data_IF_093103488408
#
_entry.id   IF_093103488408
#
_cell.length_a   1.000
_cell.length_b   1.000
_cell.length_c   1.000
_cell.angle_alpha   90.00
_cell.angle_beta   90.00
_cell.angle_gamma   90.00
#
_symmetry.space_group_name_H-M   'P 1'
#
loop_
_entity.id
_entity.type
_entity.pdbx_description
1 polymer ?
#
# COMPACT_ATOMS: atom_id res chain seq x y z
N UNK A 1 -1.02 -36.07 -32.59
CA UNK A 1 -2.17 -34.55 -31.78
C UNK A 1 -2.66 -35.35 -31.02
N UNK A 2 -2.72 -34.43 -30.45
CA UNK A 2 -2.95 -34.79 -28.36
C UNK A 2 -2.08 -34.50 -27.14
N UNK A 3 -1.56 -34.54 -26.51
CA UNK A 3 -1.66 -34.22 -25.12
C UNK A 3 -1.55 -33.45 -23.86
N UNK A 4 -2.42 -33.38 -23.36
CA UNK A 4 -2.90 -33.24 -21.95
C UNK A 4 -2.07 -32.16 -21.33
N UNK A 5 -3.37 -30.95 -21.37
CA UNK A 5 -3.34 -29.98 -20.17
C UNK A 5 -3.69 -30.68 -19.04
N UNK A 6 -3.06 -31.45 -18.43
CA UNK A 6 -2.68 -31.75 -16.98
C UNK A 6 -2.41 -30.32 -15.99
N UNK A 7 -3.36 -29.79 -15.20
CA UNK A 7 -3.26 -28.66 -14.39
C UNK A 7 -3.24 -30.05 -13.19
N UNK A 8 -1.68 -29.92 -13.23
CA UNK A 8 -1.29 -30.83 -12.12
C UNK A 8 -1.55 -29.77 -10.67
N UNK A 9 -2.44 -30.32 -9.40
CA UNK A 9 -2.17 -30.07 -8.32
C UNK A 9 -1.28 -30.85 -7.89
N UNK A 10 0.26 -30.05 -7.83
CA UNK A 10 1.08 -30.10 -6.96
C UNK A 10 1.15 -29.36 -5.82
N UNK A 11 1.34 -29.75 -4.68
CA UNK A 11 1.58 -28.80 -2.97
C UNK A 11 2.29 -27.98 -3.20
N UNK A 12 1.97 -26.61 -3.51
CA UNK A 12 2.93 -25.89 -3.68
C UNK A 12 3.83 -25.57 -2.02
N UNK A 13 4.93 -25.82 -1.97
CA UNK A 13 5.18 -25.09 -0.25
C UNK A 13 4.56 -23.84 0.01
N UNK A 14 4.36 -24.23 0.82
CA UNK A 14 2.71 -22.51 1.60
C UNK A 14 3.65 -21.49 2.16
N UNK A 15 4.79 -20.89 0.98
CA UNK A 15 5.75 -19.83 1.72
C UNK A 15 5.54 -18.77 0.98
N UNK A 16 4.37 -18.37 0.20
CA UNK A 16 4.12 -17.41 -0.85
C UNK A 16 3.05 -17.34 -1.09
N UNK A 17 2.25 -17.66 -0.22
CA UNK A 17 0.96 -16.81 -0.16
C UNK A 17 0.06 -15.62 0.21
N UNK A 18 1.72 -14.57 0.79
CA UNK A 18 1.65 -14.17 1.84
C UNK A 18 0.48 -12.45 1.18
N UNK A 19 0.78 -12.07 -0.11
CA UNK A 19 -0.50 -11.22 -0.45
C UNK A 19 -1.41 -11.66 -1.06
N UNK A 20 -1.80 -12.59 -1.87
CA UNK A 20 -2.78 -13.45 -2.24
C UNK A 20 -3.82 -14.05 -1.42
N UNK A 21 -3.99 -14.31 0.13
CA UNK A 21 -4.54 -14.94 0.87
C UNK A 21 -5.69 -13.68 1.57
N UNK A 22 -5.04 -12.98 2.06
CA UNK A 22 -5.86 -11.64 2.56
C UNK A 22 -6.41 -10.57 1.87
N UNK A 23 -6.18 -9.62 0.69
CA UNK A 23 -6.79 -9.02 -0.39
C UNK A 23 -7.96 -10.13 -0.95
N UNK A 24 -9.59 -9.10 -0.61
CA UNK A 24 -10.25 -9.94 -1.38
C UNK A 24 -10.05 -9.74 -2.97
N UNK A 25 -9.05 -10.08 -3.71
CA UNK A 25 -8.49 -10.01 -4.80
C UNK A 25 -8.77 -12.40 -5.00
N UNK A 26 -10.01 -12.49 -5.07
CA UNK A 26 -9.86 -14.03 -5.43
C UNK A 26 -8.42 -14.47 -5.78
N UNK A 27 -7.99 -15.77 -5.00
CA UNK A 27 -6.91 -15.82 -6.06
C UNK A 27 -6.37 -16.00 -7.17
N UNK A 28 -5.96 -15.48 -7.92
CA UNK A 28 -5.50 -15.04 -9.05
C UNK A 28 -4.55 -16.36 -8.92
N UNK A 29 -4.86 -16.97 -10.85
CA UNK A 29 -3.76 -17.55 -11.12
C UNK A 29 -2.44 -18.21 -10.75
N UNK A 30 -2.26 -19.26 -10.15
CA UNK A 30 -0.91 -19.52 -9.48
C UNK A 30 0.15 -18.50 -10.34
N UNK A 31 1.12 -18.16 -9.98
CA UNK A 31 1.97 -17.64 -10.48
C UNK A 31 2.72 -18.71 -12.01
N UNK A 32 3.19 -18.10 -13.23
CA UNK A 32 3.47 -18.70 -13.82
C UNK A 32 5.23 -19.70 -13.66
N UNK A 33 5.33 -21.08 -13.21
CA UNK A 33 6.04 -21.87 -13.16
C UNK A 33 7.41 -21.84 -14.21
N UNK A 34 8.10 -21.44 -14.00
CA UNK A 34 9.30 -21.66 -15.34
C UNK A 34 10.68 -22.73 -14.67
N UNK A 35 10.43 -23.09 -13.18
CA UNK A 35 11.33 -24.08 -12.51
C UNK A 35 10.81 -24.73 -11.59
N UNK A 36 10.89 -26.11 -11.71
CA UNK A 36 10.77 -27.26 -10.39
C UNK A 36 11.34 -28.21 -10.51
N UNK A 37 12.21 -28.57 -9.94
CA UNK A 37 13.12 -29.68 -10.16
C UNK A 37 14.67 -29.37 -8.80
N UNK A 38 14.87 -30.56 -8.17
CA UNK A 38 15.92 -30.99 -7.27
C UNK A 38 15.42 -29.80 -5.85
N UNK A 39 14.03 -29.79 -5.47
CA UNK A 39 13.72 -29.00 -4.41
C UNK A 39 13.75 -27.21 -4.43
N UNK A 40 13.92 -27.38 -5.91
CA UNK A 40 13.80 -25.55 -5.92
C UNK A 40 13.01 -25.30 -6.98
N UNK A 41 12.17 -24.17 -6.67
CA UNK A 41 11.50 -23.47 -7.43
C UNK A 41 11.63 -22.24 -8.04
N UNK A 42 11.41 -22.19 -9.50
CA UNK A 42 11.49 -20.14 -10.04
C UNK A 42 9.80 -20.19 -10.61
N UNK A 43 9.40 -19.32 -10.37
CA UNK A 43 8.19 -18.47 -10.75
C UNK A 43 7.94 -17.29 -10.89
N UNK A 44 7.16 -16.64 -12.14
CA UNK A 44 6.70 -15.42 -12.61
C UNK A 44 5.91 -14.71 -12.05
N UNK A 45 5.19 -13.71 -11.80
CA UNK A 45 3.66 -13.34 -11.94
C UNK A 45 3.79 -11.60 -12.00
N UNK A 46 2.60 -11.23 -12.59
CA UNK A 46 2.47 -10.07 -13.64
C UNK A 46 1.17 -9.32 -12.84
N UNK A 47 0.96 -8.28 -13.18
CA UNK A 47 0.08 -7.30 -12.94
C UNK A 47 0.49 -5.86 -13.60
N UNK A 48 -0.84 -5.87 -14.40
CA UNK A 48 -1.10 -4.67 -15.52
C UNK A 48 -2.47 -3.68 -15.14
N UNK A 49 -2.36 -2.83 -15.74
CA UNK A 49 -3.63 -1.88 -14.91
C UNK A 49 -3.64 -0.58 -16.01
N UNK A 50 -4.78 0.09 -16.82
CA UNK A 50 -5.01 1.54 -17.32
C UNK A 50 -6.38 1.56 -17.16
N UNK A 51 -6.65 2.71 -17.22
CA UNK A 51 -7.90 3.72 -16.58
C UNK A 51 -7.96 4.83 -17.27
N UNK A 52 -9.29 4.94 -18.43
CA UNK A 52 -9.49 6.17 -18.69
C UNK A 52 -9.90 6.34 -17.32
N UNK A 53 -9.55 8.11 -17.24
CA UNK A 53 -10.35 8.96 -16.05
C UNK A 53 -10.65 10.05 -16.40
N UNK A 54 -11.81 10.67 -15.54
CA UNK A 54 -11.91 12.09 -16.12
C UNK A 54 -12.03 12.55 -14.55
N UNK A 55 -11.34 13.62 -14.04
CA UNK A 55 -11.60 14.31 -12.89
C UNK A 55 -12.38 15.72 -13.17
N UNK A 56 -13.11 15.95 -11.95
CA UNK A 56 -13.33 17.27 -12.07
C UNK A 56 -12.97 18.04 -10.64
N UNK A 57 -11.71 18.66 -11.11
CA UNK A 57 -11.44 19.58 -10.06
C UNK A 57 -11.60 20.89 -9.62
N UNK A 58 -12.38 20.95 -8.29
CA UNK A 58 -12.97 22.29 -7.67
C UNK A 58 -11.58 22.66 -7.05
N UNK A 59 -10.92 23.69 -6.78
CA UNK A 59 -9.82 24.52 -6.03
C UNK A 59 -9.74 26.27 -5.96
N UNK A 60 -8.98 26.11 -4.61
CA UNK A 60 -9.27 27.90 -5.02
C UNK A 60 -8.33 28.02 -5.83
N UNK A 61 -8.07 29.25 -7.07
CA UNK A 61 -7.80 29.95 -8.20
C UNK A 61 -8.46 29.85 -9.86
N UNK A 62 -7.42 30.84 -10.52
CA UNK A 62 -8.08 30.74 -11.71
C UNK A 62 -8.07 29.64 -12.80
N UNK A 63 -6.86 29.11 -12.27
CA UNK A 63 -6.15 27.82 -13.06
C UNK A 63 -6.82 26.37 -12.74
N UNK A 64 -6.88 26.40 -11.51
CA UNK A 64 -7.24 25.07 -10.78
C UNK A 64 -8.94 24.17 -10.92
N UNK A 65 -9.63 25.19 -11.07
CA UNK A 65 -10.90 24.79 -11.42
C UNK A 65 -11.24 24.41 -12.92
N UNK A 66 -11.22 22.84 -13.42
CA UNK A 66 -10.85 22.24 -14.25
C UNK A 66 -11.27 21.10 -14.51
N UNK A 67 -11.87 20.44 -15.90
CA UNK A 67 -11.88 19.02 -16.01
C UNK A 67 -10.75 18.64 -16.60
N UNK A 68 -10.40 17.55 -16.14
CA UNK A 68 -9.13 16.94 -16.86
C UNK A 68 -9.49 15.15 -17.18
N UNK A 69 -8.89 15.00 -18.55
CA UNK A 69 -8.80 13.46 -19.31
C UNK A 69 -7.52 13.57 -19.41
N UNK A 70 -7.36 11.70 -18.88
CA UNK A 70 -6.04 11.20 -18.89
C UNK A 70 -6.58 9.96 -19.23
N UNK A 71 -5.10 8.54 -19.51
CA UNK A 71 -5.04 7.42 -19.56
C UNK A 71 -4.03 7.32 -18.47
N UNK A 72 -4.24 6.63 -17.61
CA UNK A 72 -3.19 6.54 -16.04
C UNK A 72 -3.31 5.03 -16.18
N UNK A 73 -2.41 4.24 -15.13
CA UNK A 73 -2.91 3.65 -14.24
C UNK A 73 -3.59 3.63 -12.94
N UNK A 74 -4.13 2.81 -11.96
CA UNK A 74 -4.74 2.95 -11.08
C UNK A 74 -3.61 2.83 -9.45
N UNK A 75 -4.34 2.59 -8.67
CA UNK A 75 -4.00 2.63 -7.25
C UNK A 75 -2.75 1.51 -6.78
N UNK A 76 -3.03 0.56 -7.66
CA UNK A 76 -2.08 -0.48 -7.73
C UNK A 76 -0.87 -0.28 -8.96
N UNK A 77 0.06 0.02 -8.73
CA UNK A 77 0.75 0.14 -9.98
C UNK A 77 1.16 -0.99 -10.65
N UNK A 78 1.64 -0.79 -11.50
CA UNK A 78 2.12 -2.38 -12.40
C UNK A 78 3.49 -2.73 -12.25
N UNK A 79 3.52 -4.00 -12.32
CA UNK A 79 4.70 -4.63 -11.84
C UNK A 79 4.77 -6.38 -12.61
N UNK A 80 6.37 -6.53 -12.36
CA UNK A 80 6.37 -7.63 -12.99
C UNK A 80 7.38 -8.32 -11.30
N UNK A 81 7.28 -9.59 -11.36
CA UNK A 81 7.63 -10.71 -9.93
C UNK A 81 8.54 -11.81 -10.22
N UNK A 82 9.32 -11.54 -9.52
CA UNK A 82 10.07 -13.24 -9.52
C UNK A 82 10.44 -14.08 -8.29
N UNK A 83 9.76 -15.13 -8.15
CA UNK A 83 9.82 -15.68 -6.96
C UNK A 83 10.64 -17.06 -7.01
N UNK A 84 11.55 -17.23 -5.63
CA UNK A 84 12.18 -18.35 -5.59
C UNK A 84 11.76 -18.95 -4.60
N UNK A 85 12.24 -20.30 -4.77
CA UNK A 85 12.10 -21.21 -3.35
C UNK A 85 13.35 -22.34 -3.67
N UNK A 86 13.56 -22.56 -2.55
CA UNK A 86 14.56 -23.79 -2.34
C UNK A 86 14.77 -24.71 -1.04
N UNK A 87 14.45 -26.28 -0.54
CA UNK A 87 15.20 -26.53 0.75
C UNK A 87 16.53 -27.13 0.56
N UNK A 88 16.94 -26.14 1.88
CA UNK A 88 18.45 -27.22 1.73
C UNK A 88 18.35 -27.23 3.52
N UNK A 89 18.60 -28.99 3.54
CA UNK A 89 18.26 -29.20 5.05
C UNK A 89 16.70 -29.25 5.31
N UNK A 90 16.85 -28.49 6.77
CA UNK A 90 15.52 -28.44 7.45
C UNK A 90 15.01 -27.06 7.13
N UNK A 91 15.51 -26.65 6.24
CA UNK A 91 15.51 -24.80 6.40
C UNK A 91 14.81 -24.90 4.78
N UNK A 92 13.86 -23.54 4.50
CA UNK A 92 13.61 -23.32 3.28
C UNK A 92 13.99 -22.21 2.86
N UNK A 93 14.70 -21.84 2.17
CA UNK A 93 14.85 -20.76 1.25
C UNK A 93 13.81 -20.18 0.75
N UNK A 94 13.63 -18.77 0.82
CA UNK A 94 13.02 -18.09 -0.21
C UNK A 94 13.35 -16.62 -1.05
N UNK A 95 12.75 -16.30 -1.68
CA UNK A 95 13.23 -14.98 -2.48
C UNK A 95 11.67 -13.94 -3.46
N UNK A 96 12.05 -12.88 -3.07
CA UNK A 96 11.21 -12.06 -4.38
C UNK A 96 11.80 -10.92 -4.66
N UNK A 97 11.96 -10.88 -5.87
CA UNK A 97 12.31 -9.98 -6.66
C UNK A 97 11.18 -9.02 -7.55
N UNK A 98 10.59 -7.87 -7.31
CA UNK A 98 9.49 -7.26 -7.78
C UNK A 98 9.90 -5.73 -8.68
N UNK A 99 9.53 -5.69 -9.71
CA UNK A 99 10.33 -4.10 -10.46
C UNK A 99 8.80 -3.55 -10.32
N UNK A 100 8.33 -2.60 -10.27
CA UNK A 100 6.99 -2.00 -10.44
C UNK A 100 7.82 -0.22 -11.05
N UNK A 101 6.57 0.22 -11.90
CA UNK A 101 7.09 0.20 -13.29
C UNK A 101 5.42 1.49 -13.49
N UNK A 102 5.65 2.70 -13.80
CA UNK A 102 4.38 4.08 -13.72
C UNK A 102 4.51 3.64 -15.05
N UNK A 103 3.41 3.83 -15.79
CA UNK A 103 2.80 4.33 -17.53
C UNK A 103 2.96 6.04 -17.43
N UNK A 104 2.57 6.47 -16.08
CA UNK A 104 1.99 7.59 -15.79
C UNK A 104 3.27 8.76 -16.49
N UNK A 105 3.21 9.11 -17.75
CA UNK A 105 3.96 9.87 -17.92
C UNK A 105 3.57 11.55 -17.62
N UNK A 106 4.99 12.26 -17.95
CA UNK A 106 4.40 14.30 -18.08
C UNK A 106 4.90 14.30 -19.69
N UNK A 107 4.74 15.61 -20.11
CA UNK A 107 4.74 16.53 -21.30
C UNK A 107 6.07 16.85 -21.30
N UNK A 108 6.97 17.09 -19.89
CA UNK A 108 8.01 17.08 -19.39
C UNK A 108 8.93 16.29 -19.67
N UNK A 109 8.88 14.79 -19.95
CA UNK A 109 9.55 13.81 -19.18
C UNK A 109 9.38 12.51 -19.21
N UNK A 110 9.24 12.59 -20.95
CA UNK A 110 8.25 11.41 -21.61
C UNK A 110 8.43 9.98 -21.78
N UNK A 111 9.73 9.53 -21.30
CA UNK A 111 10.29 8.10 -21.07
C UNK A 111 10.94 7.99 -20.02
N UNK A 112 11.02 8.73 -18.73
CA UNK A 112 11.56 9.06 -17.52
C UNK A 112 10.48 8.34 -16.72
N UNK A 113 10.00 7.18 -17.12
CA UNK A 113 9.65 6.18 -16.13
C UNK A 113 10.19 5.44 -15.59
N UNK A 114 10.51 5.80 -14.53
CA UNK A 114 11.87 4.89 -13.35
C UNK A 114 10.94 3.41 -12.92
N UNK A 115 12.29 2.71 -12.54
CA UNK A 115 11.69 1.35 -12.47
C UNK A 115 11.61 1.48 -10.44
N UNK A 116 10.70 1.09 -9.97
CA UNK A 116 10.29 1.43 -8.67
C UNK A 116 10.49 -0.21 -7.73
N UNK A 117 12.10 -0.45 -7.24
CA UNK A 117 11.79 -2.05 -6.59
C UNK A 117 11.28 -1.78 -5.44
N UNK A 118 9.98 -1.87 -5.00
CA UNK A 118 9.19 -2.63 -3.87
C UNK A 118 9.46 -3.59 -2.94
N UNK A 119 10.28 -4.86 -3.64
CA UNK A 119 10.40 -5.64 -2.98
C UNK A 119 11.33 -6.19 -3.72
N UNK A 120 12.34 -6.79 -2.97
CA UNK A 120 14.28 -6.93 -3.43
C UNK A 120 14.49 -8.20 -2.17
N UNK A 121 14.02 -9.04 -1.38
CA UNK A 121 14.36 -9.97 -0.66
C UNK A 121 14.50 -11.63 -0.37
N UNK A 122 15.32 -12.16 0.41
CA UNK A 122 15.61 -13.22 0.37
C UNK A 122 14.98 -13.74 1.80
N UNK A 123 14.52 -15.06 2.09
CA UNK A 123 13.98 -15.45 3.52
C UNK A 123 14.55 -16.88 3.59
N UNK A 124 14.85 -17.25 5.25
CA UNK A 124 15.26 -18.13 6.02
C UNK A 124 14.18 -18.90 6.39
N UNK A 125 13.29 -19.83 6.14
CA UNK A 125 12.34 -20.25 7.55
C UNK A 125 12.85 -22.12 7.78
N UNK A 126 12.15 -22.23 9.09
CA UNK A 126 12.50 -23.28 9.47
C UNK A 126 11.12 -23.40 10.13
N UNK A 127 11.07 -24.43 11.31
CA UNK A 127 10.06 -24.65 12.46
C UNK A 127 10.19 -23.85 13.54
N UNK A 128 10.94 -23.10 13.59
CA UNK A 128 10.84 -21.68 14.24
C UNK A 128 9.95 -20.33 13.80
N UNK A 129 10.11 -20.41 12.42
CA UNK A 129 9.28 -19.13 11.30
C UNK A 129 10.44 -19.22 10.53
N UNK A 130 10.42 -17.57 10.05
CA UNK A 130 10.95 -17.37 9.10
C UNK A 130 11.78 -15.59 9.83
N UNK A 131 12.71 -15.57 8.77
CA UNK A 131 13.63 -14.11 8.59
C UNK A 131 13.91 -13.93 7.57
N UNK A 132 13.19 -12.40 7.08
CA UNK A 132 13.12 -11.51 6.04
C UNK A 132 14.33 -10.73 6.11
N UNK A 133 15.08 -11.04 4.64
CA UNK A 133 16.26 -10.02 4.88
C UNK A 133 16.38 -9.18 3.77
N UNK A 134 16.27 -7.62 3.47
CA UNK A 134 16.35 -6.85 1.93
C UNK A 134 14.92 -6.08 1.86
N UNK A 135 14.82 -5.73 1.62
CA UNK A 135 13.27 -4.78 1.16
C UNK A 135 12.03 -5.43 0.84
N UNK A 136 11.28 -4.77 1.44
CA UNK A 136 9.50 -5.29 1.68
C UNK A 136 8.71 -3.85 2.14
N UNK A 137 7.18 -4.45 2.28
CA UNK A 137 6.65 -3.27 2.76
C UNK A 137 6.73 -3.26 4.28
N UNK A 138 6.95 -2.01 4.46
CA UNK A 138 6.85 -1.79 6.20
C UNK A 138 5.32 -2.40 6.80
N UNK A 139 5.46 -2.67 8.01
CA UNK A 139 4.79 -3.21 8.70
C UNK A 139 3.71 -2.27 9.55
N UNK A 140 3.80 -1.05 9.85
CA UNK A 140 2.89 -0.56 10.41
C UNK A 140 1.59 -0.31 9.19
N UNK A 141 0.81 -0.23 9.35
CA UNK A 141 -0.49 0.44 8.25
C UNK A 141 -0.45 -0.61 6.97
N UNK A 142 0.06 -2.02 7.01
CA UNK A 142 0.48 -2.80 6.24
C UNK A 142 -1.14 -3.82 5.67
N UNK A 143 -1.78 -4.14 6.89
CA UNK A 143 -3.04 -4.71 6.99
C UNK A 143 -3.95 -3.97 6.25
N UNK A 144 -4.12 -2.30 6.42
CA UNK A 144 -5.16 -1.23 6.31
C UNK A 144 -4.88 -1.55 4.40
N UNK A 145 -3.73 -1.22 3.70
CA UNK A 145 -3.81 -1.36 2.85
C UNK A 145 -3.81 -2.97 1.63
N UNK A 146 -3.64 -3.71 2.35
CA UNK A 146 -3.49 -4.68 1.77
C UNK A 146 -4.90 -5.54 1.90
N UNK A 147 -5.91 -5.38 2.58
CA UNK A 147 -7.34 -5.42 2.83
C UNK A 147 -8.15 -4.27 1.89
N UNK A 148 -7.37 -3.57 1.49
CA UNK A 148 -8.08 -2.39 0.83
C UNK A 148 -9.15 -2.93 -0.76
N UNK A 149 -10.66 -2.69 -0.40
CA UNK A 149 -11.41 -3.11 -1.52
C UNK A 149 -11.31 -2.47 -2.62
N UNK A 150 -10.35 -1.12 -2.60
CA UNK A 150 -10.39 -0.87 -3.86
C UNK A 150 -8.94 -0.77 -4.58
N UNK A 151 -8.20 -1.86 -3.98
CA UNK A 151 -6.70 -1.73 -4.14
C UNK A 151 -6.64 -1.88 -6.10
N UNK A 152 -7.25 -2.98 -6.60
CA UNK A 152 -7.46 -3.05 -8.22
C UNK A 152 -8.12 -2.09 -8.77
N UNK A 153 -8.52 -0.97 -8.09
CA UNK A 153 -8.90 0.39 -8.53
C UNK A 153 -8.18 1.26 -9.53
N UNK A 154 -8.82 2.33 -9.49
CA UNK A 154 -8.36 3.85 -9.60
C UNK A 154 -8.37 4.45 -8.34
N UNK A 155 -9.26 4.69 -7.54
CA UNK A 155 -8.62 5.18 -6.13
C UNK A 155 -8.88 6.66 -6.29
N UNK A 156 -8.66 7.44 -4.94
CA UNK A 156 -9.03 9.07 -5.27
C UNK A 156 -7.24 9.75 -5.52
N UNK A 157 -7.80 10.52 -6.82
CA UNK A 157 -6.73 11.79 -7.39
C UNK A 157 -6.73 13.36 -6.60
N UNK A 158 -5.94 13.35 -6.60
CA UNK A 158 -5.93 14.98 -5.65
C UNK A 158 -4.94 15.67 -6.62
N UNK A 159 -5.25 17.03 -6.73
CA UNK A 159 -4.84 17.81 -7.50
C UNK A 159 -3.51 18.04 -6.77
N UNK A 160 -3.83 19.15 -5.49
CA UNK A 160 -2.66 19.55 -4.51
C UNK A 160 -1.61 18.46 -4.13
N UNK A 161 -2.09 17.29 -4.47
CA UNK A 161 -0.82 16.18 -4.36
C UNK A 161 -0.56 15.66 -5.56
N UNK A 162 -0.82 16.29 -6.70
CA UNK A 162 -0.56 16.16 -8.08
C UNK A 162 -0.87 14.59 -8.54
N UNK A 163 -1.68 14.17 -8.32
CA UNK A 163 -2.00 12.87 -8.46
C UNK A 163 -2.99 13.19 -9.62
N UNK A 164 -3.89 14.03 -10.64
CA UNK A 164 -4.37 14.21 -11.46
C UNK A 164 -3.56 14.61 -12.49
N UNK A 165 -2.38 15.59 -12.68
CA UNK A 165 -1.77 15.33 -13.42
C UNK A 165 -0.19 14.59 -13.83
N UNK A 166 0.39 14.22 -12.50
CA UNK A 166 1.28 13.81 -12.03
C UNK A 166 1.89 12.43 -12.70
N UNK A 167 2.81 12.31 -12.79
CA UNK A 167 3.42 10.73 -13.03
C UNK A 167 3.12 9.90 -12.03
N UNK A 168 2.76 9.55 -11.12
CA UNK A 168 2.52 8.89 -9.47
C UNK A 168 1.01 7.92 -10.58
N UNK A 169 1.28 7.17 -9.24
CA UNK A 169 -0.30 6.30 -9.00
C UNK A 169 -1.26 7.11 -8.63
N UNK A 170 -2.12 7.01 -8.61
CA UNK A 170 -3.43 7.44 -7.71
C UNK A 170 -4.03 7.03 -6.10
N UNK A 171 -4.15 7.30 -5.14
CA UNK A 171 -3.69 7.35 -3.91
C UNK A 171 -5.10 6.19 -3.19
N UNK A 172 -6.04 5.38 -3.88
CA UNK A 172 -7.02 4.67 -2.83
C UNK A 172 -7.57 5.41 -1.76
N UNK A 173 -6.85 4.55 -0.88
CA UNK A 173 -7.32 5.12 0.63
C UNK A 173 -6.23 5.85 0.98
N UNK A 174 -5.36 5.64 0.41
CA UNK A 174 -3.78 6.32 1.60
C UNK A 174 -4.29 7.72 1.61
N UNK A 175 -3.84 8.48 2.86
CA UNK A 175 -4.24 9.27 3.64
C UNK A 175 -5.69 9.63 3.82
N UNK A 176 -6.39 8.95 3.64
CA UNK A 176 -7.68 9.03 4.01
C UNK A 176 -8.50 7.84 4.76
N UNK A 177 -7.37 7.24 5.56
CA UNK A 177 -7.73 6.01 6.64
C UNK A 177 -6.67 5.56 7.20
N UNK A 178 -5.17 5.22 6.51
CA UNK A 178 -4.31 5.46 6.35
C UNK A 178 -2.91 5.86 6.02
N UNK A 179 -1.97 5.72 6.14
CA UNK A 179 -0.41 6.37 5.42
C UNK A 179 -0.37 4.84 4.82
N UNK A 180 0.34 5.22 3.67
CA UNK A 180 1.16 4.11 2.58
C UNK A 180 2.28 3.60 3.49
N UNK A 181 2.26 2.22 4.04
CA UNK A 181 3.61 1.09 4.26
C UNK A 181 4.65 1.41 3.12
N UNK A 182 5.23 2.31 3.38
CA UNK A 182 6.53 2.34 2.27
C UNK A 182 8.01 0.86 2.37
N UNK A 183 7.98 0.66 0.94
CA UNK A 183 8.94 -0.10 1.38
C UNK A 183 10.13 0.13 1.66
N UNK A 184 10.90 -0.17 2.86
CA UNK A 184 12.24 -0.35 3.36
C UNK A 184 13.09 -1.61 3.27
N UNK A 185 14.61 -1.27 3.54
CA UNK A 185 15.00 -2.10 4.03
C UNK A 185 15.08 -2.43 5.11
N UNK A 186 15.07 -3.91 5.13
CA UNK A 186 14.83 -4.18 7.07
C UNK A 186 14.92 -5.90 6.84
N UNK A 187 15.29 -6.30 8.25
CA UNK A 187 15.35 -7.19 8.67
C UNK A 187 13.91 -7.62 9.95
N UNK A 188 13.45 -8.81 9.19
CA UNK A 188 12.06 -9.09 10.05
C UNK A 188 11.42 -10.30 10.09
N UNK A 189 11.25 -10.54 11.09
CA UNK A 189 11.15 -12.24 12.05
C UNK A 189 9.60 -12.38 12.11
N UNK A 190 9.29 -12.97 11.24
CA UNK A 190 7.92 -13.28 11.00
C UNK A 190 7.27 -15.65 11.67
N UNK A 191 6.29 -15.31 11.98
CA UNK A 191 5.84 -16.51 13.23
C UNK A 191 4.65 -16.50 12.24
N UNK A 192 4.04 -17.75 11.44
CA UNK A 192 2.62 -17.87 10.95
C UNK A 192 2.43 -19.01 11.57
N UNK A 193 3.23 -20.19 12.59
CA UNK A 193 3.06 -21.54 13.09
C UNK A 193 2.55 -21.52 14.61
N UNK A 194 2.95 -20.50 15.43
CA UNK A 194 2.86 -20.59 16.60
C UNK A 194 1.35 -21.22 16.83
N UNK A 195 0.07 -21.03 16.54
CA UNK A 195 -1.56 -21.03 16.70
C UNK A 195 -2.10 -20.89 15.64
N UNK A 196 -3.11 -21.68 15.40
CA UNK A 196 -3.55 -21.53 13.91
C UNK A 196 -4.63 -20.42 13.60
N UNK A 197 -4.47 -19.91 12.56
CA UNK A 197 -4.67 -18.41 12.20
C UNK A 197 -3.68 -17.21 12.98
N UNK A 198 -3.23 -17.29 13.73
CA UNK A 198 -2.19 -16.27 14.30
C UNK A 198 -0.95 -16.29 13.61
N UNK A 199 -0.71 -14.80 13.88
CA UNK A 199 0.62 -14.62 12.31
C UNK A 199 1.03 -13.12 13.37
N UNK A 200 2.38 -13.44 13.54
CA UNK A 200 3.50 -12.21 13.81
C UNK A 200 4.43 -11.94 12.96
N UNK A 201 4.70 -10.57 12.76
CA UNK A 201 5.64 -9.81 12.37
C UNK A 201 6.20 -8.65 13.37
N UNK A 202 7.69 -8.99 13.61
CA UNK A 202 8.35 -8.11 14.02
C UNK A 202 10.00 -7.33 13.37
N UNK A 203 9.92 -6.31 13.02
CA UNK A 203 11.15 -6.13 12.20
C UNK A 203 11.87 -4.71 12.50
N UNK A 204 13.20 -4.36 12.43
CA UNK A 204 14.10 -3.47 12.06
C UNK A 204 13.94 -3.03 10.99
N UNK A 205 13.58 -1.77 10.52
CA UNK A 205 13.55 -1.20 9.08
C UNK A 205 14.55 0.06 9.12
N UNK A 206 15.24 0.19 8.10
CA UNK A 206 15.74 1.41 7.73
C UNK A 206 15.27 2.47 8.68
N UNK A 207 16.08 4.07 9.29
CA UNK A 207 14.97 4.57 9.77
C UNK A 207 15.09 6.01 8.52
N UNK A 208 14.35 6.90 9.03
CA UNK A 208 13.79 8.01 7.86
C UNK A 208 14.25 9.26 8.48
N UNK A 209 14.86 10.17 7.75
CA UNK A 209 15.23 11.65 8.47
C UNK A 209 13.58 12.35 8.91
N UNK A 210 13.06 12.81 9.74
CA UNK A 210 12.32 13.32 9.71
C UNK A 210 11.92 14.59 10.28
N UNK A 211 13.29 15.21 10.51
CA UNK A 211 13.77 16.81 10.92
C UNK A 211 14.50 17.44 10.10
N UNK A 212 14.75 16.88 9.36
CA UNK A 212 15.86 18.16 8.13
C UNK A 212 14.98 19.10 7.73
N UNK A 213 15.80 20.46 7.94
CA UNK A 213 15.36 21.61 7.73
C UNK A 213 15.86 21.64 6.57
N UNK A 214 17.51 21.91 5.98
CA UNK A 214 18.64 22.62 5.39
C UNK A 214 19.09 21.60 4.23
N UNK A 215 18.52 21.07 3.02
CA UNK A 215 19.12 20.21 2.57
C UNK A 215 20.22 20.26 1.74
N UNK A 216 20.43 21.88 1.39
CA UNK A 216 20.89 22.22 -0.05
C UNK A 216 22.26 23.35 0.29
N UNK A 217 22.10 23.40 2.19
CA UNK A 217 22.75 24.16 2.90
C UNK A 217 22.45 25.93 2.29
N UNK A 218 21.38 26.02 1.60
CA UNK A 218 20.27 27.01 0.41
C UNK A 218 20.08 28.13 1.76
N UNK A 219 19.50 28.06 2.59
CA UNK A 219 18.80 29.05 3.76
C UNK A 219 19.72 29.59 4.50
N UNK A 220 21.08 28.79 5.04
CA UNK A 220 22.33 29.20 5.78
C UNK A 220 22.62 28.48 7.09
N UNK A 221 21.54 27.68 7.50
CA UNK A 221 21.09 26.56 8.24
C UNK A 221 21.76 25.07 8.39
N UNK A 222 23.20 25.43 9.54
CA UNK A 222 24.11 24.03 9.22
C UNK A 222 23.51 23.31 10.03
N UNK A 223 22.03 22.08 9.36
CA UNK A 223 21.48 21.15 10.49
C UNK A 223 22.10 19.78 9.31
N UNK A 224 21.87 18.39 10.20
CA UNK A 224 21.52 17.21 9.63
C UNK A 224 20.67 16.40 10.33
N UNK A 225 19.47 15.71 10.31
CA UNK A 225 18.92 14.77 10.88
C UNK A 225 19.43 13.44 10.95
N UNK A 226 19.64 12.92 12.25
CA UNK A 226 19.96 11.56 11.98
C UNK A 226 19.27 10.64 13.17
N UNK A 227 19.44 9.07 13.39
CA UNK A 227 18.72 8.44 14.52
C UNK A 227 20.07 7.85 14.55
N UNK A 228 19.51 7.35 15.92
CA UNK A 228 20.64 6.25 17.27
C UNK A 228 19.63 5.22 16.68
N UNK A 229 18.62 4.61 16.85
CA UNK A 229 18.16 3.25 16.44
C UNK A 229 17.85 3.09 14.98
N UNK A 230 17.39 2.03 14.73
CA UNK A 230 16.92 1.67 13.67
C UNK A 230 14.78 1.84 13.94
N UNK A 231 14.14 2.24 12.90
CA UNK A 231 12.49 2.12 12.85
C UNK A 231 12.37 0.64 13.65
N UNK A 232 11.53 0.44 14.47
CA UNK A 232 11.28 -1.00 14.64
C UNK A 232 9.40 -0.53 14.25
N UNK A 233 9.09 -1.44 13.54
CA UNK A 233 7.94 -1.88 12.98
C UNK A 233 7.34 -3.47 13.63
N UNK A 234 6.32 -3.58 14.52
CA UNK A 234 5.53 -4.65 14.26
C UNK A 234 3.88 -5.41 13.66
N UNK A 235 3.62 -5.96 13.43
CA UNK A 235 1.87 -6.54 13.27
C UNK A 235 1.76 -7.91 13.92
N UNK A 236 0.78 -8.03 14.15
CA UNK A 236 -0.13 -9.35 14.91
C UNK A 236 -1.84 -9.30 14.24
N UNK A 237 -1.86 -10.33 13.58
CA UNK A 237 -3.13 -10.47 13.17
C UNK A 237 -3.67 -12.02 13.62
N UNK A 238 -5.28 -12.24 13.16
CA UNK A 238 -5.47 -13.01 13.70
C UNK A 238 -6.87 -14.00 12.70
N UNK A 239 -7.00 -14.76 12.70
CA UNK A 239 -7.91 -15.28 11.39
C UNK A 239 -8.84 -16.68 11.97
N UNK A 240 -9.85 -16.70 12.08
CA UNK A 240 -11.08 -17.48 12.44
C UNK A 240 -12.17 -17.47 11.97
N UNK A 241 -12.88 -18.65 12.15
CA UNK A 241 -14.03 -18.54 11.61
C UNK A 241 -15.25 -18.68 12.93
N UNK A 242 -16.48 -18.02 12.75
CA UNK A 242 -17.40 -18.01 13.43
C UNK A 242 -18.93 -17.50 12.90
N UNK A 243 -19.65 -19.24 13.51
CA UNK A 243 -20.98 -19.31 12.27
C UNK A 243 -20.95 -19.27 11.04
N UNK A 244 -20.00 -19.56 10.61
CA UNK A 244 -19.99 -19.51 9.08
C UNK A 244 -18.85 -18.62 8.34
N UNK A 245 -18.82 -17.11 9.22
CA UNK A 245 -18.43 -15.93 9.18
C UNK A 245 -16.67 -16.06 9.11
N UNK A 246 -16.03 -15.37 8.01
CA UNK A 246 -14.53 -15.65 8.46
C UNK A 246 -14.04 -14.26 8.90
N UNK A 247 -13.23 -14.08 10.12
CA UNK A 247 -12.90 -12.92 10.76
C UNK A 247 -11.23 -13.20 10.62
N UNK A 248 -11.28 -11.43 10.24
CA UNK A 248 -9.93 -11.63 10.29
C UNK A 248 -9.31 -9.81 10.53
N UNK A 249 -8.78 -9.90 11.78
CA UNK A 249 -8.49 -9.10 12.99
C UNK A 249 -6.51 -8.86 12.81
N UNK A 250 -6.40 -7.83 13.05
CA UNK A 250 -4.88 -7.19 13.12
C UNK A 250 -4.61 -5.51 14.04
N UNK A 251 -3.78 -5.51 14.26
CA UNK A 251 -2.94 -4.28 15.12
C UNK A 251 -1.64 -4.51 14.56
N UNK A 252 -1.00 -3.01 14.00
CA UNK A 252 0.38 -3.05 13.63
C UNK A 252 0.75 -1.63 14.26
N UNK A 253 2.24 -1.44 14.10
CA UNK A 253 2.77 -0.38 14.85
C UNK A 253 4.05 -0.15 13.94
N UNK A 254 4.34 1.21 14.82
CA UNK A 254 5.66 1.86 14.18
C UNK A 254 6.41 2.56 15.21
N UNK A 255 7.68 2.71 15.63
CA UNK A 255 8.49 3.81 16.17
C UNK A 255 9.63 4.15 15.95
N UNK A 256 10.05 5.22 16.02
CA UNK A 256 11.50 5.76 15.58
C UNK A 256 11.73 7.14 15.99
N UNK A 257 12.74 7.80 16.66
CA UNK A 257 13.23 9.21 16.49
C UNK A 257 14.27 9.82 15.73
N UNK A 258 14.25 10.82 15.84
CA UNK A 258 15.23 11.82 14.51
C UNK A 258 15.87 12.60 15.53
N UNK A 259 16.84 13.10 15.77
CA UNK A 259 17.50 14.11 16.46
C UNK A 259 18.04 14.87 15.16
N UNK A 260 18.74 15.93 15.47
CA UNK A 260 19.49 16.71 14.56
C UNK A 260 20.98 17.73 15.23
N UNK A 261 21.95 17.73 14.54
CA UNK A 261 23.32 18.21 14.82
C UNK A 261 22.54 19.90 15.20
N UNK A 262 22.19 20.09 14.42
CA UNK A 262 21.78 21.65 15.06
C UNK A 262 20.99 22.05 16.07
N UNK A 263 21.14 22.41 17.13
CA UNK A 263 20.45 22.18 18.26
C UNK A 263 19.12 23.30 18.58
N UNK A 264 18.93 24.03 17.78
CA UNK A 264 17.54 25.03 16.97
C UNK A 264 16.41 24.04 16.31
N UNK A 265 16.58 22.94 16.00
CA UNK A 265 16.39 22.02 15.70
C UNK A 265 15.82 20.79 16.77
N UNK A 266 14.41 21.01 17.02
CA UNK A 266 13.89 19.86 18.15
C UNK A 266 13.76 18.15 17.00
N UNK A 267 14.15 17.27 18.15
CA UNK A 267 14.04 16.26 17.71
C UNK A 267 12.79 15.30 17.74
N UNK A 268 12.52 14.78 16.83
CA UNK A 268 10.80 14.35 16.83
C UNK A 268 10.64 12.72 16.99
N UNK A 269 9.75 12.58 17.66
CA UNK A 269 9.76 10.93 17.86
C UNK A 269 8.26 10.85 17.02
N UNK A 270 8.54 9.50 16.07
CA UNK A 270 7.44 9.00 14.98
C UNK A 270 6.96 7.62 15.52
N UNK A 271 5.52 8.06 15.85
CA UNK A 271 4.92 6.84 16.67
C UNK A 271 3.66 6.81 15.78
N UNK A 272 3.06 5.07 15.41
CA UNK A 272 2.01 4.93 14.93
C UNK A 272 1.53 3.55 15.27
N UNK A 273 0.22 3.67 15.34
CA UNK A 273 -0.83 2.31 15.71
C UNK A 273 -1.60 2.28 14.94
N UNK A 274 -1.94 0.92 13.98
CA UNK A 274 -2.92 0.74 12.78
C UNK A 274 -3.83 -0.43 13.66
N UNK A 275 -4.59 -0.34 13.32
CA UNK A 275 -5.72 -1.38 13.30
C UNK A 275 -7.25 -1.72 12.04
N UNK A 276 -7.82 -2.87 12.61
CA UNK A 276 -9.23 -3.27 12.32
C UNK A 276 -9.23 -4.51 12.09
N UNK A 277 -10.42 -4.99 11.62
CA UNK A 277 -11.24 -6.09 11.28
C UNK A 277 -11.50 -6.09 9.79
N UNK A 278 -11.49 -7.27 9.85
CA UNK A 278 -12.77 -7.61 8.62
C UNK A 278 -13.55 -8.50 8.67
N UNK A 279 -15.13 -8.70 8.41
CA UNK A 279 -15.91 -10.16 7.87
C UNK A 279 -16.38 -10.41 7.21
N UNK A 280 -15.98 -11.82 6.38
CA UNK A 280 -16.40 -11.88 5.38
C UNK A 280 -17.36 -13.49 5.46
N UNK A 281 -18.90 -12.91 4.34
CA UNK A 281 -19.70 -14.43 4.97
C UNK A 281 -20.47 -14.24 3.31
N UNK A 282 -20.03 -15.47 3.25
CA UNK A 282 -21.06 -15.97 1.46
C UNK A 282 -20.14 -14.75 1.01
N UNK A 283 -21.32 -13.77 -0.29
CA UNK A 283 -20.68 -13.28 -0.78
C UNK A 283 -19.85 -11.64 -0.71
N UNK A 284 -20.37 -11.49 0.96
CA UNK A 284 -20.31 -10.24 1.89
C UNK A 284 -19.27 -10.02 2.45
N UNK A 285 -18.47 -8.80 2.13
CA UNK A 285 -17.26 -8.23 2.78
C UNK A 285 -17.88 -7.20 3.56
N UNK A 286 -17.27 -6.71 4.89
CA UNK A 286 -17.05 -5.54 5.81
C UNK A 286 -16.00 -5.70 6.22
N UNK A 287 -15.22 -4.13 6.05
CA UNK A 287 -14.12 -3.95 6.62
C UNK A 287 -13.96 -2.66 7.36
N UNK A 288 -13.57 -2.40 8.51
CA UNK A 288 -13.33 -1.47 9.78
C UNK A 288 -11.74 -1.25 9.86
N UNK A 289 -11.60 -0.01 9.99
CA UNK A 289 -9.62 -0.20 9.74
C UNK A 289 -9.72 1.47 10.26
N UNK A 290 -8.00 1.45 10.76
CA UNK A 290 -7.92 3.01 10.86
C UNK A 290 -6.34 3.27 11.18
N UNK A 291 -6.34 4.11 11.64
CA UNK A 291 -4.73 4.49 12.69
C UNK A 291 -4.72 5.41 13.12
N UNK A 292 -3.83 5.87 14.50
CA UNK A 292 -3.31 6.77 15.14
C UNK A 292 -1.43 7.33 14.86
N UNK A 293 -1.15 7.99 14.56
CA UNK A 293 -0.18 8.74 14.57
C UNK A 293 0.30 10.26 15.31
N UNK A 294 1.81 10.20 15.63
CA UNK A 294 2.48 11.54 16.25
C UNK A 294 3.66 11.21 15.37
N UNK A 295 4.02 12.49 14.21
CA UNK A 295 5.63 12.79 14.25
C UNK A 295 5.90 11.91 12.48
N UNK A 296 4.73 11.35 12.51
CA UNK A 296 4.32 10.61 11.06
C UNK A 296 3.69 11.73 10.08
N UNK A 297 4.38 11.75 8.19
CA UNK A 297 3.53 11.99 7.47
C UNK A 297 2.15 10.72 7.11
N UNK A 298 0.75 11.95 6.93
CA UNK A 298 -0.39 11.12 6.96
C UNK A 298 -0.63 9.97 5.60
N UNK A 299 0.26 10.82 4.24
CA UNK A 299 0.23 10.15 3.61
C UNK A 299 1.34 8.90 3.41
N UNK A 300 2.23 9.31 4.06
CA UNK A 300 3.74 8.45 3.48
C UNK A 300 4.64 8.15 5.17
N UNK A 301 4.47 6.80 5.76
CA UNK A 301 4.84 6.09 6.79
C UNK A 301 6.54 6.23 6.33
N UNK A 302 7.28 6.55 5.37
CA UNK A 302 8.98 6.96 5.07
C UNK A 302 8.94 8.35 4.78
N UNK A 303 8.10 9.66 4.84
CA UNK A 303 8.29 10.68 4.84
C UNK A 303 8.53 11.02 3.18
N UNK A 304 8.36 10.54 2.30
CA UNK A 304 8.39 10.58 1.00
C UNK A 304 8.48 12.15 0.44
N UNK A 305 9.16 12.96 0.21
CA UNK A 305 9.16 14.38 -0.39
C UNK A 305 10.04 15.24 0.89
N UNK A 306 10.05 14.65 2.13
CA UNK A 306 11.37 14.55 3.55
C UNK A 306 10.54 16.07 3.56
N UNK A 307 9.68 15.92 4.10
CA UNK A 307 8.92 17.29 4.84
C UNK A 307 9.75 17.32 6.49
N UNK A 308 9.74 18.62 6.66
CA UNK A 308 10.28 19.09 8.21
C UNK A 308 9.43 18.71 9.52
N UNK A 309 8.96 17.34 9.31
CA UNK A 309 7.91 16.83 10.10
C UNK A 309 7.96 17.29 12.22
N UNK A 310 7.02 17.68 12.66
CA UNK A 310 6.29 18.09 13.73
C UNK A 310 5.80 17.23 14.98
N UNK A 311 5.82 17.01 16.06
CA UNK A 311 5.50 16.05 16.66
C UNK A 311 3.99 16.47 17.39
N UNK A 312 3.58 16.39 15.99
CA UNK A 312 1.68 17.01 15.98
C UNK A 312 1.13 15.44 15.50
N UNK A 313 -0.21 15.02 15.86
CA UNK A 313 -0.87 14.57 15.69
C UNK A 313 -1.56 13.76 13.75
N UNK A 314 -1.90 12.68 13.60
CA UNK A 314 -2.94 12.34 12.54
C UNK A 314 -3.83 11.16 12.90
N UNK A 315 -4.71 11.14 12.43
CA UNK A 315 -5.89 9.86 12.82
C UNK A 315 -7.10 9.69 11.63
N UNK A 316 -7.01 8.83 11.32
CA UNK A 316 -7.92 8.12 10.02
C UNK A 316 -8.37 6.89 10.91
N UNK A 317 -9.73 6.65 9.87
CA UNK A 317 -10.76 5.68 9.67
C UNK A 317 -11.28 5.23 8.44
N UNK A 318 -11.05 4.26 8.04
CA UNK A 318 -11.40 3.57 6.89
C UNK A 318 -12.69 2.49 7.21
N UNK A 319 -14.43 2.92 6.55
CA UNK A 319 -15.07 1.80 6.25
C UNK A 319 -15.43 1.19 4.86
N UNK A 320 -15.18 0.24 4.57
CA UNK A 320 -15.70 -0.61 3.36
C UNK A 320 -16.47 -1.37 3.30
N UNK A 321 -17.11 -1.98 2.31
CA UNK A 321 -17.85 -2.99 2.44
C UNK A 321 -18.19 -3.24 0.77
N UNK A 322 -18.54 -4.83 0.60
CA UNK A 322 -18.44 -5.08 -1.02
C UNK A 322 -19.18 -6.64 -0.94
N UNK A 323 -19.83 -7.10 -2.15
CA UNK A 323 -20.53 -8.05 -2.33
C UNK A 323 -20.22 -8.34 -3.33
N UNK A 324 -19.85 -9.90 -3.92
CA UNK A 324 -19.54 -10.24 -5.11
C UNK A 324 -20.73 -11.40 -5.25
N UNK A 325 -20.99 -11.56 -6.55
CA UNK A 325 -22.52 -12.31 -7.49
C UNK A 325 -22.13 -12.77 -8.64
N UNK A 326 -21.52 -14.22 -8.43
CA UNK A 326 -21.11 -14.90 -10.12
C UNK A 326 -19.71 -14.52 -9.93
N UNK A 327 -19.76 -13.65 -11.39
CA UNK A 327 -18.57 -12.72 -12.31
C UNK A 327 -18.57 -11.28 -11.39
N UNK A 328 -19.52 -10.83 -10.56
CA UNK A 328 -19.49 -9.93 -10.30
C UNK A 328 -19.12 -9.10 -9.16
N UNK A 329 -18.39 -8.09 -8.80
CA UNK A 329 -18.35 -7.21 -7.31
C UNK A 329 -18.67 -5.95 -7.35
N UNK A 330 -19.64 -5.35 -6.49
CA UNK A 330 -19.52 -4.20 -5.95
C UNK A 330 -18.62 -3.74 -4.54
N UNK A 331 -17.81 -2.99 -4.66
CA UNK A 331 -17.76 -2.29 -3.26
C UNK A 331 -17.75 -0.82 -3.27
N UNK A 332 -18.39 -0.23 -1.63
CA UNK A 332 -17.97 0.87 -1.40
C UNK A 332 -17.32 1.25 -0.56
N UNK A 333 -16.24 2.40 0.29
CA UNK A 333 -15.39 3.06 0.48
C UNK A 333 -15.61 4.53 1.24
N UNK A 334 -15.48 4.16 2.49
CA UNK A 334 -15.69 5.78 2.86
C UNK A 334 -14.40 5.44 3.87
N UNK A 335 -13.45 6.82 3.52
CA UNK A 335 -12.67 6.86 4.39
C UNK A 335 -12.19 8.66 5.25
N UNK A 336 -11.47 8.77 5.95
CA UNK A 336 -11.56 10.22 6.50
C UNK A 336 -10.00 10.11 7.70
N UNK A 337 -9.41 11.33 7.33
CA UNK A 337 -7.96 11.68 8.17
C UNK A 337 -8.47 13.25 8.61
N UNK A 338 -7.88 13.24 9.83
CA UNK A 338 -7.58 14.30 10.61
C UNK A 338 -6.36 14.69 10.90
N UNK A 339 -5.10 15.31 10.16
CA UNK A 339 -4.04 15.71 10.41
C UNK A 339 -3.89 16.87 11.07
N UNK A 340 -2.93 17.39 11.64
CA UNK A 340 -2.74 18.46 12.46
C UNK A 340 -1.50 19.32 11.95
N UNK A 341 -1.16 18.73 10.76
CA UNK A 341 -0.32 19.62 9.72
C UNK A 341 1.23 19.16 9.09
N UNK A 342 1.30 17.77 9.31
CA UNK A 342 2.41 16.64 9.18
C UNK A 342 2.12 16.50 7.52
N UNK A 343 1.07 16.79 6.56
CA UNK A 343 0.76 16.15 5.87
C UNK A 343 1.21 17.54 4.46
N UNK A 344 0.22 18.53 4.63
CA UNK A 344 0.66 19.59 3.24
C UNK A 344 1.44 20.82 4.62
N UNK A 345 1.82 20.70 6.07
CA UNK A 345 2.69 22.00 6.46
C UNK A 345 1.56 22.48 7.28
N UNK A 346 0.43 22.73 7.04
CA UNK A 346 -1.23 23.30 7.60
C UNK A 346 -1.85 22.01 8.06
N UNK A 347 -2.80 22.32 9.36
CA UNK A 347 -3.93 21.40 9.38
C UNK A 347 -4.69 21.28 8.18
N UNK A 348 -5.66 19.74 8.22
CA UNK A 348 -6.28 19.74 6.97
C UNK A 348 -7.17 18.17 7.50
N UNK A 349 -8.28 18.54 6.85
CA UNK A 349 -8.81 17.16 7.15
C UNK A 349 -9.12 16.53 5.21
N UNK A 350 -8.74 15.20 4.90
CA UNK A 350 -8.93 14.49 4.11
C UNK A 350 -10.26 13.50 4.58
N UNK A 351 -10.33 13.46 2.71
CA UNK A 351 -12.23 12.60 2.91
C UNK A 351 -11.65 12.37 1.72
N UNK A 352 -11.99 10.82 1.63
CA UNK A 352 -12.30 9.86 0.54
C UNK A 352 -13.98 8.74 0.27
N UNK A 353 -14.46 9.38 -0.39
CA UNK A 353 -16.05 8.31 -0.93
C UNK A 353 -15.48 7.75 -2.19
N UNK A 354 -15.83 6.47 -2.06
CA UNK A 354 -15.55 5.23 -3.58
C UNK A 354 -16.88 4.09 -4.08
N UNK A 355 -16.64 4.43 -5.24
CA UNK A 355 -18.03 3.06 -5.82
C UNK A 355 -17.34 2.64 -6.97
N UNK A 356 -16.84 1.14 -6.58
CA UNK A 356 -15.88 0.67 -8.04
C UNK A 356 -16.91 -0.69 -7.84
N UNK A 357 -17.19 -1.12 -9.49
CA UNK A 357 -17.78 -1.97 -9.98
C UNK A 357 -16.83 -2.94 -10.35
N UNK A 358 -16.82 -4.08 -10.21
CA UNK A 358 -15.63 -4.93 -11.03
C UNK A 358 -16.43 -6.41 -11.99
N UNK A 359 -15.73 -6.51 -13.21
CA UNK A 359 -16.71 -7.66 -13.82
C UNK A 359 -15.56 -8.52 -14.03
N UNK A 360 -15.44 -9.24 -13.29
CA UNK A 360 -14.30 -11.01 -13.73
C UNK A 360 -14.82 -11.85 -15.76
N UNK A 361 -13.85 -11.64 -16.60
CA UNK A 361 -14.42 -11.74 -17.51
C UNK A 361 -13.94 -13.45 -17.61
N UNK A 362 -12.44 -13.34 -17.03
CA UNK A 362 -12.11 -14.50 -16.69
C UNK A 362 -10.54 -14.59 -15.80
N UNK A 363 -9.98 -15.68 -15.38
CA UNK A 363 -8.88 -15.36 -14.11
C UNK A 363 -7.54 -14.64 -14.37
N UNK A 364 -7.66 -14.09 -15.63
CA UNK A 364 -6.29 -12.85 -15.74
C UNK A 364 -7.23 -11.31 -16.51
N UNK A 365 -8.35 -11.23 -16.21
CA UNK A 365 -8.66 -10.35 -16.87
C UNK A 365 -10.09 -9.98 -16.28
N UNK A 366 -9.90 -8.32 -15.56
CA UNK A 366 -10.86 -8.15 -15.12
C UNK A 366 -11.41 -6.49 -15.78
N UNK A 367 -12.73 -6.19 -16.19
CA UNK A 367 -13.19 -4.29 -16.02
C UNK A 367 -13.76 -3.82 -14.74
N UNK A 368 -13.15 -2.67 -14.57
CA UNK A 368 -13.40 -2.00 -13.67
C UNK A 368 -13.91 -0.53 -14.26
N UNK A 369 -15.16 -0.58 -13.65
CA UNK A 369 -15.59 1.06 -13.66
C UNK A 369 -15.68 1.61 -12.04
N UNK A 370 -15.32 2.48 -11.35
CA UNK A 370 -15.18 3.39 -10.44
C UNK A 370 -16.05 4.96 -10.63
N UNK A 371 -16.36 5.16 -9.90
CA UNK A 371 -16.58 6.99 -8.96
C UNK A 371 -15.97 7.13 -7.81
N UNK A 372 -15.09 8.08 -7.97
CA UNK A 372 -14.73 8.81 -6.44
C UNK A 372 -14.54 9.89 -6.18
N UNK A 373 -14.96 10.31 -5.06
CA UNK A 373 -15.06 12.06 -4.91
C UNK A 373 -14.18 11.53 -3.40
N UNK A 374 -13.03 12.87 -3.81
CA UNK A 374 -11.81 13.41 -2.98
C UNK A 374 -11.80 14.77 -2.16
N UNK A 375 -11.82 14.88 -1.05
CA UNK A 375 -12.13 16.55 -0.28
C UNK A 375 -10.78 16.45 0.39
N UNK A 376 -10.29 18.09 0.47
CA UNK A 376 -9.60 18.46 1.40
C UNK A 376 -9.82 19.35 2.41
N UNK A 377 -10.04 19.57 3.22
CA UNK A 377 -10.51 20.32 3.83
C UNK A 377 -9.56 21.22 5.19
N UNK A 378 -8.83 22.45 4.56
CA UNK A 378 -7.97 23.00 5.32
C UNK A 378 -8.77 23.76 6.31
N UNK A 379 -8.01 23.47 7.62
CA UNK A 379 -8.48 24.00 9.13
C UNK A 379 -7.97 25.56 9.46
N UNK A 380 -7.01 26.28 8.72
CA UNK A 380 -6.82 27.68 8.65
C UNK A 380 -6.80 28.49 7.47
N UNK A 381 -7.92 27.88 6.56
CA UNK A 381 -8.68 28.76 5.60
C UNK A 381 -8.62 27.95 3.96
N UNK A 382 -9.46 28.78 2.94
CA UNK A 382 -9.43 27.45 2.07
C UNK A 382 -8.76 27.68 1.22
N UNK A 383 -6.98 27.88 1.14
CA UNK A 383 -6.34 28.21 0.44
C UNK A 383 -5.67 26.37 0.24
N UNK A 384 -6.22 25.45 0.92
CA UNK A 384 -5.67 23.74 0.34
C UNK A 384 -7.17 23.30 0.30
N UNK A 385 -8.27 23.74 0.52
CA UNK A 385 -9.39 23.21 0.25
C UNK A 385 -9.32 23.04 -1.32
N UNK A 386 -9.78 21.65 -1.38
CA UNK A 386 -9.99 20.67 -2.82
C UNK A 386 -11.56 20.12 -2.80
N UNK A 387 -11.81 20.07 -4.00
CA UNK A 387 -12.82 18.73 -4.19
C UNK A 387 -12.48 18.14 -5.53
N UNK A 388 -12.45 16.85 -5.26
CA UNK A 388 -12.23 15.94 -7.14
C UNK A 388 -13.29 15.08 -7.02
N UNK A 389 -14.07 15.18 -7.88
CA UNK A 389 -14.89 14.07 -8.39
C UNK A 389 -14.24 13.79 -9.77
N UNK A 390 -14.09 12.10 -9.62
CA UNK A 390 -13.58 11.22 -10.39
C UNK A 390 -14.33 10.35 -10.97
N UNK A 391 -14.43 9.88 -12.47
CA UNK A 391 -14.75 9.31 -12.76
C UNK A 391 -13.67 8.15 -13.80
N UNK A 392 -13.56 6.60 -13.21
CA UNK A 392 -12.29 5.89 -14.32
C UNK A 392 -12.79 4.40 -14.66
N UNK A 393 -12.68 4.25 -15.88
CA UNK A 393 -13.21 3.42 -16.52
C UNK A 393 -11.57 2.65 -16.95
N UNK A 394 -10.98 1.26 -16.69
CA UNK A 394 -10.12 0.55 -16.87
C UNK A 394 -10.64 -1.26 -17.16
N UNK A 395 -9.13 -1.96 -17.20
CA UNK A 395 -8.83 -3.26 -17.05
C UNK A 395 -8.24 -3.19 -16.44
N UNK A 396 -7.80 -4.49 -15.91
CA UNK A 396 -6.84 -5.41 -14.89
C UNK A 396 -6.65 -6.47 -15.79
N UNK A 397 -5.23 -7.15 -16.07
CA UNK A 397 -4.29 -8.00 -16.42
C UNK A 397 -3.66 -8.02 -15.02
N UNK A 398 -3.85 -10.04 -15.00
CA UNK A 398 -2.76 -10.71 -13.87
C UNK A 398 -2.17 -12.11 -14.39
N UNK A 399 -1.33 -12.47 -13.87
CA UNK A 399 -1.41 -13.77 -14.50
C UNK A 399 -0.13 -14.05 -12.85
#
# INVERSE_FOLDING_TARGET
MNKNNTAVRRILPLTLASLGALGGLQPAVADILLYDKDETTFSTDGYFNAFYVNSDVDREGETYDRRQSRVKMGFLPNYIGFNFGRKVDDLTLGGRASFWVTINDSETDGTDTAIDVRQFYGTVAGDWGEVLIGKDFGLFSRSNIFLDELLAGFGNPSDTLGLVDGKGVSFGNIGTGYPYPFPASQITYRNNSLLPGLRIAVGILDPIDSNQIDKDASDGLDDKAYQDNPRYESEVSYQFDLGGTQIYSWINGGYQTSKNTSDTVDSVTSKGLGYGVQAKFGGFSLTGSGFTAKGINPFFTNNAGEAALREVDSRGALLQGSYSWGRNRLALSYGKTVDDGNGLGSAADYESRGIAYFRTINDNLKLVAELNRYRIDGRDGAALDEDTDTVALGAVLNW
#
